data_IF_229143762554
#
_entry.id   IF_229143762554
#
_cell.length_a   1.000
_cell.length_b   1.000
_cell.length_c   1.000
_cell.angle_alpha   90.00
_cell.angle_beta   90.00
_cell.angle_gamma   90.00
#
_symmetry.space_group_name_H-M   'P 1'
#
loop_
_entity.id
_entity.type
_entity.pdbx_description
1 polymer ?
#
# COMPACT_ATOMS: atom_id res chain seq x y z
N UNK A 1 7.67 -8.18 13.91
CA UNK A 1 8.03 -7.96 11.78
C UNK A 1 7.45 -8.80 11.29
N UNK A 2 6.33 -8.01 10.11
CA UNK A 2 5.60 -8.65 9.04
C UNK A 2 6.32 -8.80 7.95
N UNK A 3 5.73 -9.72 6.59
CA UNK A 3 6.23 -9.76 5.38
C UNK A 3 4.92 -8.73 4.62
N UNK A 4 5.79 -8.29 3.68
CA UNK A 4 4.59 -7.35 2.50
C UNK A 4 4.67 -8.47 1.53
N UNK A 5 3.55 -8.27 0.82
CA UNK A 5 3.17 -9.37 -0.14
C UNK A 5 2.46 -8.54 -1.14
N UNK A 6 2.77 -8.59 -2.49
CA UNK A 6 1.81 -7.54 -3.31
C UNK A 6 1.23 -9.07 -4.65
N UNK A 7 0.14 -7.45 -4.77
CA UNK A 7 -0.64 -8.79 -5.25
C UNK A 7 0.42 -8.75 -7.02
N UNK A 8 -0.44 -9.72 -7.80
CA UNK A 8 0.60 -9.41 -9.23
C UNK A 8 -0.06 -7.99 -9.50
N UNK A 9 -1.01 -7.81 -9.29
CA UNK A 9 -1.31 -6.29 -10.21
C UNK A 9 -0.79 -5.15 -9.44
N UNK A 10 -0.47 -5.11 -8.21
CA UNK A 10 0.57 -4.45 -7.25
C UNK A 10 1.86 -4.40 -7.58
N UNK A 11 2.38 -5.31 -7.35
CA UNK A 11 4.10 -5.79 -8.25
C UNK A 11 3.99 -5.12 -9.59
N UNK A 12 3.05 -5.26 -10.68
CA UNK A 12 3.47 -4.33 -12.15
C UNK A 12 3.36 -3.17 -12.25
N UNK A 13 2.67 -2.63 -11.47
CA UNK A 13 1.88 -1.25 -10.78
C UNK A 13 3.63 -0.78 -9.98
N UNK A 14 3.93 -1.14 -9.26
CA UNK A 14 5.48 -0.92 -8.81
C UNK A 14 6.65 -0.86 -9.15
N UNK A 15 6.59 -2.29 -9.92
CA UNK A 15 8.05 -1.80 -11.32
C UNK A 15 8.21 -1.00 -12.27
N UNK A 16 6.39 -0.39 -12.38
CA UNK A 16 6.89 0.54 -13.50
C UNK A 16 6.92 2.28 -13.08
N UNK A 17 7.01 1.95 -11.75
CA UNK A 17 7.25 3.49 -11.05
C UNK A 17 8.79 4.10 -11.42
N UNK A 18 8.84 5.12 -11.32
CA UNK A 18 10.28 5.80 -11.66
C UNK A 18 10.69 5.88 -10.27
N UNK A 19 12.84 6.15 -10.64
CA UNK A 19 13.27 5.62 -9.09
C UNK A 19 12.72 6.40 -7.77
N UNK A 20 12.27 7.34 -7.83
CA UNK A 20 12.25 8.46 -6.58
C UNK A 20 10.64 8.29 -6.32
N UNK A 21 9.80 8.06 -6.78
CA UNK A 21 8.19 6.81 -5.94
C UNK A 21 8.89 6.06 -5.60
N UNK A 22 9.21 5.32 -6.33
CA UNK A 22 9.90 3.58 -5.72
C UNK A 22 10.35 3.63 -4.66
N UNK A 23 11.73 4.52 -4.62
CA UNK A 23 12.77 4.51 -2.90
C UNK A 23 11.94 5.01 -2.01
N UNK A 24 10.83 5.85 -2.44
CA UNK A 24 10.03 6.47 -1.50
C UNK A 24 8.78 5.58 -1.19
N UNK A 25 8.44 4.70 -1.76
CA UNK A 25 7.43 3.49 -1.51
C UNK A 25 7.99 2.37 -0.82
N UNK A 26 9.47 2.07 -1.06
CA UNK A 26 10.27 1.18 -0.38
C UNK A 26 10.34 1.47 1.22
N UNK A 27 10.65 2.56 1.50
CA UNK A 27 10.27 2.91 2.85
C UNK A 27 9.24 2.99 3.76
N UNK A 28 8.04 3.25 2.99
CA UNK A 28 7.38 2.66 3.23
C UNK A 28 6.16 1.01 3.57
N UNK A 29 6.85 0.34 2.72
CA UNK A 29 7.33 -0.84 2.96
C UNK A 29 8.12 -1.31 4.03
N UNK A 30 9.25 -0.67 4.66
CA UNK A 30 9.97 -0.98 5.67
C UNK A 30 9.39 -0.39 6.42
N UNK A 31 8.45 -0.04 6.71
CA UNK A 31 7.66 0.84 8.50
C UNK A 31 6.38 -0.10 8.46
N UNK A 32 6.10 -0.80 7.50
CA UNK A 32 5.08 -2.07 6.85
C UNK A 32 5.81 -3.27 7.63
N UNK A 33 6.79 -3.86 7.42
CA UNK A 33 7.81 -4.74 7.69
C UNK A 33 7.97 -4.55 9.25
N UNK A 34 7.70 -3.42 10.20
CA UNK A 34 8.21 -2.81 11.00
C UNK A 34 7.06 -2.84 12.02
N UNK A 35 6.07 -2.85 11.33
CA UNK A 35 4.14 -3.19 11.93
C UNK A 35 3.49 -1.31 12.22
N UNK A 36 4.75 -0.77 11.97
CA UNK A 36 4.40 0.74 12.13
C UNK A 36 3.21 1.69 11.05
N UNK A 37 2.06 0.89 11.76
CA UNK A 37 0.45 1.08 10.53
C UNK A 37 0.03 2.44 11.18
N UNK A 38 0.61 3.17 12.01
CA UNK A 38 -0.25 4.62 12.75
C UNK A 38 0.66 5.27 11.55
N UNK A 39 0.08 5.61 10.76
CA UNK A 39 0.74 7.54 10.27
C UNK A 39 -0.22 7.85 9.51
N UNK A 40 0.05 9.61 9.47
CA UNK A 40 -0.82 10.28 9.18
C UNK A 40 -2.16 10.20 7.27
N UNK A 41 -0.83 9.71 6.69
CA UNK A 41 -1.22 9.44 5.45
C UNK A 41 -1.76 8.15 5.06
N UNK A 42 -2.51 7.43 6.28
CA UNK A 42 -3.33 6.09 6.64
C UNK A 42 -4.58 6.42 6.91
N UNK A 43 -5.57 5.82 6.07
CA UNK A 43 -6.89 6.01 6.14
C UNK A 43 -7.71 4.62 6.14
N UNK A 44 -8.45 3.94 7.06
CA UNK A 44 -9.63 3.19 6.79
C UNK A 44 -10.43 3.89 5.44
N UNK A 45 -10.51 2.15 4.87
CA UNK A 45 -11.40 2.75 3.75
C UNK A 45 -12.74 2.14 3.98
N UNK A 46 -14.52 2.62 3.57
CA UNK A 46 -15.30 2.59 4.12
C UNK A 46 -16.20 2.09 2.84
N UNK A 47 -17.38 1.72 3.36
CA UNK A 47 -18.52 1.14 2.35
C UNK A 47 -18.00 -0.53 1.66
N UNK A 48 -18.14 -0.45 0.39
CA UNK A 48 -17.53 -2.24 -0.03
C UNK A 48 -15.89 -2.48 0.44
N UNK A 49 -15.42 -1.61 0.54
CA UNK A 49 -14.40 -1.65 1.06
C UNK A 49 -13.56 -1.65 2.62
N UNK A 50 -14.75 -1.94 3.20
CA UNK A 50 -14.37 -1.66 4.61
C UNK A 50 -13.77 -2.96 5.04
N UNK A 51 -12.66 -2.82 5.75
CA UNK A 51 -11.57 -3.62 6.29
C UNK A 51 -9.97 -3.66 5.36
N UNK A 52 -9.76 -2.60 4.44
CA UNK A 52 -8.43 -2.27 4.00
C UNK A 52 -8.22 -1.23 4.49
N UNK A 53 -7.22 -0.69 3.94
CA UNK A 53 -6.56 0.43 4.41
C UNK A 53 -5.61 1.15 3.43
N UNK A 54 -5.59 2.67 3.30
CA UNK A 54 -4.85 3.42 2.10
C UNK A 54 -3.89 4.02 2.74
N UNK A 55 -2.85 3.66 2.53
CA UNK A 55 -2.02 5.31 2.39
C UNK A 55 -1.68 5.99 0.80
N UNK A 56 -1.37 7.07 1.73
CA UNK A 56 -1.28 7.87 0.49
C UNK A 56 0.08 8.63 0.29
N UNK A 57 0.65 8.52 -0.79
CA UNK A 57 1.93 9.01 -1.27
C UNK A 57 2.09 10.41 -2.13
N UNK A 58 1.86 11.07 -2.00
CA UNK A 58 1.27 12.41 -3.26
C UNK A 58 0.05 11.63 -3.73
N UNK A 59 0.49 11.59 -5.50
CA UNK A 59 -0.64 11.24 -6.21
C UNK A 59 -0.64 10.12 -6.10
N UNK A 60 0.12 8.96 -5.74
CA UNK A 60 0.01 7.46 -5.25
C UNK A 60 -0.74 7.19 -3.90
N UNK A 61 -1.56 5.87 -4.30
CA UNK A 61 -2.28 5.08 -3.52
C UNK A 61 -1.50 4.13 -3.29
N UNK A 62 -1.76 3.49 -1.75
CA UNK A 62 -1.56 2.27 -1.90
C UNK A 62 -2.51 1.58 -1.15
N UNK A 63 -3.62 0.23 -1.38
CA UNK A 63 -4.13 -0.22 -0.90
C UNK A 63 -3.91 -1.47 -0.52
N UNK A 64 -4.05 -1.52 0.98
CA UNK A 64 -3.44 -2.81 1.57
C UNK A 64 -4.48 -3.51 2.81
N UNK A 65 -4.40 -4.55 3.19
CA UNK A 65 -4.82 -5.03 4.16
C UNK A 65 -3.74 -5.64 5.16
N UNK A 66 -4.03 -5.50 6.52
CA UNK A 66 -3.21 -6.53 7.69
C UNK A 66 -3.63 -7.55 8.08
N UNK A 67 -3.49 -8.90 7.69
CA UNK A 67 -3.31 -10.03 8.29
C UNK A 67 -2.40 -10.45 9.41
N UNK A 68 -3.24 -10.10 10.55
CA UNK A 68 -2.46 -9.90 11.97
C UNK A 68 -2.01 -11.18 12.30
N UNK A 69 -2.68 -12.12 12.13
CA UNK A 69 -2.78 -13.63 12.33
C UNK A 69 -1.10 -14.29 11.82
N UNK A 70 -0.87 -13.95 10.71
CA UNK A 70 0.34 -14.48 9.63
C UNK A 70 0.86 -13.30 10.11
N UNK A 71 0.78 -12.39 9.90
CA UNK A 71 1.90 -11.18 10.06
C UNK A 71 2.40 -10.57 8.65
N UNK A 72 1.20 -10.92 8.03
CA UNK A 72 1.13 -10.49 6.63
C UNK A 72 0.32 -9.17 6.42
N UNK A 73 1.24 -8.01 5.42
CA UNK A 73 0.59 -7.09 5.06
C UNK A 73 0.28 -7.33 3.51
N UNK A 74 -0.94 -7.61 3.22
CA UNK A 74 -1.07 -7.66 1.67
C UNK A 74 -1.16 -6.40 0.78
N UNK A 75 -0.62 -5.68 0.10
CA UNK A 75 -1.07 -5.15 -1.04
C UNK A 75 -1.58 -5.24 -1.88
N UNK A 76 -3.13 -4.64 -1.84
CA UNK A 76 -3.79 -5.02 -2.96
C UNK A 76 -4.05 -4.27 -4.04
N UNK A 77 -3.38 -3.34 -4.36
CA UNK A 77 -3.40 -2.61 -5.61
C UNK A 77 -2.35 -0.96 -4.97
N UNK A 78 -1.31 -0.31 -6.17
CA UNK A 78 -0.61 0.45 -6.26
C UNK A 78 -1.48 1.22 -7.19
N UNK A 79 -1.70 2.57 -7.53
CA UNK A 79 -2.79 3.52 -7.91
C UNK A 79 -2.54 4.60 -8.03
N UNK A 80 -2.26 5.33 -9.21
CA UNK A 80 -2.47 6.87 -9.44
C UNK A 80 -3.72 7.24 -9.45
N UNK A 81 -3.54 8.83 -8.39
CA UNK A 81 -4.77 9.35 -8.47
C UNK A 81 -5.88 9.52 -9.39
N UNK A 82 -5.16 9.51 -10.81
CA UNK A 82 -6.33 9.95 -12.30
C UNK A 82 -6.24 8.98 -13.03
N UNK A 83 -6.05 7.61 -12.42
CA UNK A 83 -6.14 6.78 -13.33
C UNK A 83 -7.32 5.13 -12.29
N UNK A 84 -8.04 5.97 -11.17
CA UNK A 84 -9.06 5.87 -10.67
C UNK A 84 -10.78 5.75 -10.91
N UNK A 85 -10.68 6.82 -11.92
CA UNK A 85 -12.23 7.08 -12.58
C UNK A 85 -11.66 7.26 -14.08
N UNK A 86 -12.16 6.00 -14.52
CA UNK A 86 -12.36 5.63 -16.37
C UNK A 86 -12.92 4.25 -15.97
#
# INVERSE_FOLDING_TARGET
>A
MYEVWLTTKAEKSYLKLDADTRQRMDRIFEHFEEGEFTHPNIHALRGRFSGSLRYRLGSWRIIFHILYKERIVWIESITHRGKAYR
#
